data_IF_564663355987
#
_entry.id   IF_564663355987
#
_cell.length_a   1.000
_cell.length_b   1.000
_cell.length_c   1.000
_cell.angle_alpha   90.00
_cell.angle_beta   90.00
_cell.angle_gamma   90.00
#
_symmetry.space_group_name_H-M   'P 1'
#
loop_
_entity.id
_entity.type
_entity.pdbx_description
1 polymer ?
#
# COMPACT_ATOMS: atom_id res chain seq x y z
N UNK A 1 -4.36 23.37 -29.24
CA UNK A 1 -4.04 22.03 -29.83
C UNK A 1 -4.31 20.65 -28.84
N UNK A 2 -5.55 19.68 -29.17
CA UNK A 2 -5.24 18.58 -28.29
C UNK A 2 -5.21 17.35 -29.11
N UNK A 3 -4.78 16.06 -28.12
CA UNK A 3 -4.44 14.84 -29.08
C UNK A 3 -5.23 14.16 -27.73
N UNK A 4 -6.29 13.49 -28.58
CA UNK A 4 -7.64 12.62 -28.22
C UNK A 4 -6.77 11.42 -28.39
N UNK A 5 -6.71 10.19 -27.90
CA UNK A 5 -5.90 8.93 -27.80
C UNK A 5 -6.50 8.03 -26.85
N UNK A 6 -6.74 6.99 -27.48
CA UNK A 6 -7.43 5.76 -27.13
C UNK A 6 -6.40 4.66 -27.44
N UNK A 7 -6.27 3.52 -26.69
CA UNK A 7 -5.41 2.37 -27.35
C UNK A 7 -6.05 1.10 -25.94
N UNK A 8 -5.79 0.03 -27.00
CA UNK A 8 -6.10 -1.50 -26.83
C UNK A 8 -4.66 -1.99 -26.40
N UNK A 9 -4.75 -3.17 -25.68
CA UNK A 9 -3.48 -3.69 -24.75
C UNK A 9 -3.24 -4.93 -24.46
N UNK A 10 -2.56 -6.12 -24.37
CA UNK A 10 -2.64 -7.44 -24.09
C UNK A 10 -2.20 -7.25 -22.66
N UNK A 11 -2.86 -6.25 -21.47
CA UNK A 11 -3.61 -5.95 -20.17
C UNK A 11 -3.01 -4.60 -19.18
N UNK A 12 -3.12 -4.93 -18.00
CA UNK A 12 -3.46 -3.60 -17.49
C UNK A 12 -2.05 -2.71 -17.41
N UNK A 13 -0.87 -3.12 -17.56
CA UNK A 13 -0.28 -2.43 -16.78
C UNK A 13 1.16 -2.37 -18.15
N UNK A 14 1.57 -0.87 -18.63
CA UNK A 14 2.92 -0.54 -19.56
C UNK A 14 4.18 -1.22 -19.31
N UNK A 15 4.44 -1.91 -18.02
CA UNK A 15 5.83 -2.60 -18.31
C UNK A 15 5.75 -4.15 -18.29
N UNK A 16 5.29 -4.28 -18.44
CA UNK A 16 4.59 -6.16 -18.57
C UNK A 16 3.92 -6.46 -19.79
N UNK A 17 2.89 -5.50 -20.38
CA UNK A 17 2.01 -5.41 -21.50
C UNK A 17 2.57 -4.42 -22.70
N UNK A 18 1.99 -4.94 -23.84
CA UNK A 18 2.26 -3.80 -24.68
C UNK A 18 0.93 -3.24 -25.40
N UNK A 19 0.82 -2.98 -26.11
CA UNK A 19 -0.06 -1.73 -27.13
C UNK A 19 -0.87 -2.84 -28.14
N UNK A 20 -1.60 -3.25 -28.85
CA UNK A 20 -2.65 -3.81 -29.51
C UNK A 20 -2.98 -3.01 -30.40
N UNK A 21 -3.27 -1.96 -30.22
CA UNK A 21 -4.00 -0.74 -31.04
C UNK A 21 -3.74 0.71 -30.68
N UNK A 22 -3.60 1.38 -31.21
CA UNK A 22 -3.59 2.89 -30.90
C UNK A 22 -4.71 3.89 -32.32
N UNK A 23 -5.26 4.73 -31.48
CA UNK A 23 -6.30 5.27 -32.37
C UNK A 23 -5.34 7.27 -31.68
N UNK A 24 -5.75 8.13 -32.05
CA UNK A 24 -5.25 9.19 -31.99
C UNK A 24 -5.91 10.37 -33.00
N UNK A 25 -7.09 11.41 -32.66
CA UNK A 25 -7.61 12.48 -33.32
C UNK A 25 -7.26 13.93 -32.74
N UNK A 26 -6.36 14.30 -33.61
CA UNK A 26 -6.03 15.79 -32.68
C UNK A 26 -7.19 16.92 -33.38
N UNK A 27 -6.90 17.66 -32.69
CA UNK A 27 -8.16 18.77 -32.14
C UNK A 27 -7.73 20.26 -32.16
N UNK A 28 -7.47 20.66 -33.19
CA UNK A 28 -7.43 22.48 -32.97
C UNK A 28 -8.22 23.48 -32.79
N UNK A 29 -8.56 24.60 -31.86
CA UNK A 29 -9.47 25.33 -32.21
C UNK A 29 -11.14 24.12 -32.29
N UNK A 30 -11.73 23.21 -31.96
CA UNK A 30 -12.68 22.88 -31.82
C UNK A 30 -12.77 21.75 -32.80
N UNK A 31 -11.88 22.07 -33.82
CA UNK A 31 -12.13 20.96 -35.01
C UNK A 31 -10.87 20.00 -35.20
N UNK A 32 -11.01 18.76 -35.85
CA UNK A 32 -10.73 17.74 -36.28
C UNK A 32 -9.40 18.00 -37.02
N UNK A 33 -8.46 18.20 -36.80
CA UNK A 33 -7.55 18.35 -37.61
C UNK A 33 -6.47 17.22 -38.35
N UNK A 34 -6.55 15.79 -37.73
CA UNK A 34 -5.38 15.04 -38.16
C UNK A 34 -6.03 13.77 -37.52
N UNK A 35 -6.03 12.51 -37.64
CA UNK A 35 -6.44 11.10 -37.53
C UNK A 35 -5.55 10.27 -38.04
N UNK A 36 -5.13 9.27 -36.91
CA UNK A 36 -4.07 8.02 -36.89
C UNK A 36 -4.70 6.70 -36.35
N UNK A 37 -4.81 5.82 -36.89
CA UNK A 37 -5.30 4.61 -36.10
C UNK A 37 -4.21 3.24 -36.59
N UNK A 38 -3.60 2.41 -35.99
CA UNK A 38 -3.67 1.41 -36.42
C UNK A 38 -3.57 -0.01 -35.34
N UNK A 39 -3.77 -1.29 -35.65
CA UNK A 39 -2.91 -2.10 -35.30
C UNK A 39 -1.79 -2.41 -34.63
N UNK A 40 -1.32 -2.72 -33.99
CA UNK A 40 0.01 -3.21 -33.21
C UNK A 40 0.53 -4.54 -33.08
N UNK A 41 1.26 -4.68 -33.21
CA UNK A 41 2.11 -6.18 -33.02
C UNK A 41 2.85 -6.31 -31.88
N UNK A 42 1.97 -6.75 -30.92
CA UNK A 42 2.67 -6.87 -29.14
C UNK A 42 3.90 -7.63 -28.83
N UNK A 43 4.21 -7.72 -29.87
CA UNK A 43 5.60 -9.55 -29.69
C UNK A 43 5.35 -10.17 -28.59
N UNK A 44 3.92 -10.69 -28.46
CA UNK A 44 3.16 -11.89 -27.69
C UNK A 44 2.00 -12.24 -28.12
N UNK A 45 1.80 -13.00 -27.16
CA UNK A 45 0.60 -13.42 -27.36
C UNK A 45 -0.83 -12.68 -26.52
N UNK A 46 -2.06 -12.21 -26.98
CA UNK A 46 -3.31 -11.81 -26.97
C UNK A 46 -3.52 -12.97 -25.32
N UNK A 47 -3.80 -12.43 -24.41
CA UNK A 47 -4.61 -13.35 -23.35
C UNK A 47 -6.37 -13.50 -23.84
N UNK A 48 -6.73 -14.59 -23.73
CA UNK A 48 -8.08 -14.98 -24.27
C UNK A 48 -9.64 -13.78 -23.38
N UNK A 49 -9.05 -13.45 -22.70
CA UNK A 49 -9.85 -12.55 -21.61
C UNK A 49 -9.51 -11.18 -22.12
N UNK A 50 -8.58 -10.44 -22.82
CA UNK A 50 -8.46 -9.11 -23.83
C UNK A 50 -9.02 -10.05 -24.94
N UNK A 51 -8.63 -10.99 -25.55
CA UNK A 51 -9.55 -10.81 -26.64
C UNK A 51 -10.92 -11.23 -26.84
N UNK A 52 -11.35 -11.39 -25.95
CA UNK A 52 -13.38 -11.87 -25.76
C UNK A 52 -13.60 -9.81 -25.18
N UNK A 53 -12.72 -9.43 -24.81
CA UNK A 53 -13.44 -7.55 -24.37
C UNK A 53 -13.04 -6.74 -25.60
N UNK A 54 -11.53 -7.27 -26.30
CA UNK A 54 -11.52 -6.09 -27.38
C UNK A 54 -11.91 -6.65 -29.03
N UNK A 55 -12.16 -7.74 -29.21
CA UNK A 55 -12.05 -8.60 -30.22
C UNK A 55 -10.84 -9.00 -31.10
N UNK A 56 -9.92 -8.45 -30.31
CA UNK A 56 -8.03 -8.24 -31.38
C UNK A 56 -7.77 -9.83 -30.86
N UNK A 57 -7.34 -10.18 -31.73
CA UNK A 57 -6.73 -11.37 -32.06
C UNK A 57 -4.97 -11.75 -32.50
N UNK A 58 -4.75 -12.50 -32.24
CA UNK A 58 -3.36 -12.72 -32.65
C UNK A 58 -3.07 -12.58 -33.93
N UNK A 59 -4.03 -13.39 -34.96
CA UNK A 59 -4.05 -13.56 -35.93
C UNK A 59 -4.34 -11.89 -36.56
N UNK A 60 -4.90 -11.34 -36.50
CA UNK A 60 -4.90 -9.82 -36.61
C UNK A 60 -3.81 -8.76 -36.72
N UNK A 61 -2.82 -8.98 -35.50
CA UNK A 61 -1.62 -8.37 -35.66
C UNK A 61 -0.88 -9.07 -35.64
N UNK A 62 -0.94 -10.32 -36.02
CA UNK A 62 0.78 -10.80 -36.87
C UNK A 62 1.69 -10.00 -37.80
N UNK A 63 0.76 -9.31 -38.75
CA UNK A 63 1.34 -8.83 -40.00
C UNK A 63 1.41 -6.73 -39.30
N UNK A 64 1.21 -7.10 -38.49
CA UNK A 64 0.64 -5.30 -37.95
C UNK A 64 2.07 -5.21 -37.53
N UNK A 65 2.60 -3.59 -37.78
CA UNK A 65 3.63 -2.75 -37.33
C UNK A 65 4.14 -2.83 -35.75
N UNK A 66 5.26 -3.40 -35.70
CA UNK A 66 5.55 -3.25 -34.08
C UNK A 66 5.77 -1.63 -33.55
N UNK A 67 5.10 -1.83 -32.69
CA UNK A 67 4.87 0.35 -31.66
C UNK A 67 6.77 0.88 -31.98
N UNK A 68 7.84 0.11 -32.57
CA UNK A 68 8.73 1.11 -32.88
C UNK A 68 8.76 1.39 -34.50
N UNK A 69 8.14 0.74 -35.06
CA UNK A 69 7.92 1.44 -36.53
C UNK A 69 6.98 2.77 -36.65
N UNK A 70 6.35 2.71 -36.18
CA UNK A 70 5.00 4.02 -35.81
C UNK A 70 5.40 4.60 -35.02
N UNK A 71 6.58 4.20 -34.11
CA UNK A 71 6.95 5.31 -32.89
C UNK A 71 7.13 6.71 -33.18
N UNK A 72 7.51 6.99 -34.37
CA UNK A 72 8.03 8.30 -35.14
C UNK A 72 6.69 9.26 -35.26
N UNK A 73 5.70 8.40 -35.88
CA UNK A 73 4.61 9.03 -36.42
C UNK A 73 3.42 9.42 -35.07
N UNK A 74 3.38 8.16 -34.15
CA UNK A 74 2.82 8.45 -32.90
C UNK A 74 3.44 9.78 -32.01
N UNK A 75 4.93 10.07 -31.93
CA UNK A 75 5.86 10.88 -31.48
C UNK A 75 5.26 12.39 -32.07
N UNK A 76 4.84 12.23 -33.25
CA UNK A 76 4.75 13.47 -34.03
C UNK A 76 3.71 14.33 -33.74
N UNK A 77 2.90 13.00 -33.86
CA UNK A 77 1.17 13.14 -33.80
C UNK A 77 0.97 14.38 -31.97
N UNK A 78 1.37 13.60 -31.28
CA UNK A 78 1.75 14.02 -29.51
C UNK A 78 2.28 15.21 -29.31
N UNK A 79 3.40 15.77 -30.19
CA UNK A 79 4.13 16.55 -29.75
C UNK A 79 3.43 18.02 -29.94
N UNK A 80 3.97 18.94 -28.95
CA UNK A 80 3.05 20.06 -28.76
C UNK A 80 1.49 20.33 -28.31
N UNK A 81 0.95 18.95 -27.94
CA UNK A 81 -0.89 18.43 -27.57
C UNK A 81 -0.98 18.30 -26.66
N UNK A 82 -2.04 18.76 -26.04
CA UNK A 82 -2.44 17.96 -24.57
C UNK A 82 -3.25 17.10 -24.99
N UNK A 83 -2.43 15.93 -23.85
CA UNK A 83 -3.25 14.67 -24.19
C UNK A 83 -4.14 14.26 -23.58
N UNK A 84 -5.22 13.79 -24.22
CA UNK A 84 -6.55 13.42 -23.47
C UNK A 84 -6.93 12.38 -23.95
N UNK A 85 -7.59 11.51 -22.59
CA UNK A 85 -8.50 10.42 -23.02
C UNK A 85 -9.12 10.24 -22.00
N UNK A 86 -10.06 8.58 -21.91
CA UNK A 86 -10.92 8.74 -21.03
C UNK A 86 -10.18 7.68 -20.42
N UNK A 87 -10.16 8.39 -18.38
CA UNK A 87 -8.81 7.76 -17.80
C UNK A 87 -7.85 7.74 -17.93
N UNK A 88 -7.41 8.96 -18.07
CA UNK A 88 -5.91 9.55 -19.29
C UNK A 88 -4.83 8.84 -18.67
N UNK A 89 -4.53 8.31 -17.26
CA UNK A 89 -3.45 7.75 -16.55
C UNK A 89 -2.72 6.18 -17.04
N UNK A 90 -3.86 5.56 -17.88
CA UNK A 90 -4.03 4.74 -18.32
C UNK A 90 -3.31 5.01 -19.72
N UNK A 91 -3.65 5.43 -20.74
CA UNK A 91 -2.94 5.25 -22.24
C UNK A 91 -2.36 6.34 -22.09
N UNK A 92 -1.85 7.21 -21.16
CA UNK A 92 -0.49 8.09 -21.24
C UNK A 92 0.95 7.28 -20.43
N UNK A 93 0.27 5.96 -20.09
CA UNK A 93 1.18 5.85 -19.00
C UNK A 93 2.06 4.56 -19.89
N UNK A 94 0.97 4.08 -21.16
CA UNK A 94 1.63 3.12 -21.99
C UNK A 94 2.11 3.63 -23.21
N UNK A 95 1.39 4.44 -23.55
CA UNK A 95 2.15 5.52 -24.90
C UNK A 95 3.52 6.18 -24.86
N UNK A 96 3.53 6.37 -23.20
CA UNK A 96 4.93 7.51 -22.64
C UNK A 96 6.01 5.77 -22.49
N UNK A 97 5.47 5.09 -21.88
CA UNK A 97 6.81 3.84 -21.74
C UNK A 97 7.09 3.18 -22.94
N UNK A 98 6.50 3.35 -24.31
CA UNK A 98 6.78 2.64 -25.33
C UNK A 98 7.41 3.86 -26.15
N UNK A 99 6.79 5.05 -26.23
CA UNK A 99 7.84 5.63 -26.97
C UNK A 99 9.14 6.04 -26.27
N UNK A 100 9.43 5.72 -24.89
CA UNK A 100 10.51 5.31 -24.19
C UNK A 100 10.92 4.52 -24.69
N UNK A 101 10.55 3.60 -24.71
CA UNK A 101 11.55 2.58 -25.56
C UNK A 101 11.74 2.33 -26.47
N UNK A 102 11.57 3.01 -27.77
CA UNK A 102 11.56 3.59 -28.93
C UNK A 102 12.58 4.72 -29.35
N UNK A 103 13.34 5.23 -27.77
CA UNK A 103 14.43 6.07 -27.68
C UNK A 103 13.42 7.22 -27.83
N UNK A 104 12.62 7.77 -27.24
CA UNK A 104 11.64 9.06 -27.73
C UNK A 104 11.00 9.44 -26.14
N UNK A 105 11.83 10.87 -25.74
CA UNK A 105 11.84 11.26 -24.40
C UNK A 105 10.55 12.15 -24.90
N UNK A 106 9.26 11.90 -24.67
CA UNK A 106 7.93 12.49 -24.61
C UNK A 106 7.48 12.85 -23.10
N UNK A 107 6.68 13.84 -23.33
CA UNK A 107 6.19 14.34 -21.89
C UNK A 107 5.00 15.52 -22.22
N UNK A 108 3.68 15.19 -22.36
CA UNK A 108 2.50 16.33 -22.70
C UNK A 108 1.69 16.58 -20.93
N UNK A 109 0.99 17.70 -21.04
CA UNK A 109 -0.23 17.96 -20.29
C UNK A 109 -1.16 17.38 -20.65
N UNK A 110 -2.21 17.00 -19.62
CA UNK A 110 -3.21 15.73 -19.90
C UNK A 110 -4.28 16.00 -19.36
N UNK A 111 -4.92 16.03 -19.49
CA UNK A 111 -6.52 15.91 -19.25
C UNK A 111 -7.33 14.46 -19.50
N UNK A 112 -8.33 14.26 -18.39
CA UNK A 112 -9.30 13.25 -17.97
C UNK A 112 -10.45 13.72 -18.13
N UNK A 113 -11.39 13.08 -19.19
CA UNK A 113 -12.24 13.30 -19.62
C UNK A 113 -13.59 12.80 -19.03
N UNK A 114 -13.07 11.32 -17.56
CA UNK A 114 -13.30 11.32 -16.63
C UNK A 114 -14.17 12.25 -15.81
N UNK A 115 -13.16 13.19 -15.03
CA UNK A 115 -12.53 13.75 -14.03
C UNK A 115 -13.27 15.50 -14.33
N UNK A 116 -13.58 15.84 -15.86
CA UNK A 116 -14.06 16.54 -16.33
C UNK A 116 -15.32 16.71 -16.77
N UNK A 117 -15.64 15.09 -16.95
CA UNK A 117 -17.78 14.83 -16.92
C UNK A 117 -18.35 15.12 -15.67
N UNK A 118 -17.28 14.73 -14.72
CA UNK A 118 -18.08 14.66 -13.22
C UNK A 118 -18.39 16.28 -12.60
N UNK A 119 -17.05 17.29 -13.22
CA UNK A 119 -17.48 18.47 -13.27
C UNK A 119 -18.78 18.99 -13.67
N UNK A 120 -18.30 19.32 -15.22
CA UNK A 120 -19.01 20.08 -16.30
C UNK A 120 -20.43 19.36 -16.78
N UNK A 121 -20.60 18.19 -16.44
CA UNK A 121 -21.79 17.26 -16.66
C UNK A 121 -22.24 16.32 -15.38
N UNK A 122 -22.22 16.90 -13.71
CA UNK A 122 -22.52 16.48 -12.64
C UNK A 122 -24.13 15.76 -13.06
N UNK A 123 -24.49 14.54 -11.78
CA UNK A 123 -25.72 13.63 -11.94
C UNK A 123 -25.44 12.61 -12.82
N UNK A 124 -24.64 12.44 -13.25
CA UNK A 124 -25.09 11.07 -14.21
C UNK A 124 -24.26 9.75 -13.66
N UNK A 125 -25.34 8.96 -13.46
CA UNK A 125 -25.70 7.72 -12.49
C UNK A 125 -23.68 6.84 -12.64
N UNK A 126 -23.13 6.97 -14.09
CA UNK A 126 -22.14 6.14 -13.99
C UNK A 126 -21.35 7.26 -15.10
N UNK A 127 -19.62 7.28 -15.18
CA UNK A 127 -18.69 7.97 -15.68
C UNK A 127 -18.24 7.15 -16.50
N UNK A 128 -18.14 5.73 -16.54
CA UNK A 128 -17.25 5.13 -17.70
C UNK A 128 -18.32 5.34 -19.36
N UNK A 129 -17.39 5.03 -20.16
CA UNK A 129 -17.39 5.81 -21.07
C UNK A 129 -18.54 5.68 -21.96
N UNK A 130 -19.03 4.43 -22.09
CA UNK A 130 -20.39 3.31 -22.84
C UNK A 130 -21.60 3.92 -22.18
N UNK A 131 -21.52 4.52 -20.74
CA UNK A 131 -22.57 4.38 -20.34
C UNK A 131 -23.14 6.37 -20.33
N UNK A 132 -21.98 6.94 -20.16
CA UNK A 132 -21.84 8.51 -20.80
C UNK A 132 -22.46 8.59 -22.03
N UNK A 133 -21.99 7.72 -22.91
CA UNK A 133 -22.93 7.67 -24.97
C UNK A 133 -24.11 7.58 -24.29
N UNK A 134 -24.15 6.39 -23.60
CA UNK A 134 -26.12 5.97 -23.54
C UNK A 134 -26.84 7.27 -23.20
N UNK A 135 -26.23 7.81 -21.78
CA UNK A 135 -26.91 9.05 -21.07
C UNK A 135 -27.23 10.35 -21.94
N UNK A 136 -25.97 10.14 -22.33
CA UNK A 136 -26.00 11.64 -23.62
C UNK A 136 -26.79 11.28 -25.28
N UNK A 137 -27.60 10.53 -24.98
CA UNK A 137 -28.20 9.75 -26.24
C UNK A 137 -27.43 9.44 -27.65
N UNK A 138 -25.89 8.58 -27.32
CA UNK A 138 -25.33 8.70 -28.17
C UNK A 138 -24.74 7.08 -28.22
N UNK A 139 -24.31 6.36 -29.34
CA UNK A 139 -24.05 5.13 -29.44
C UNK A 139 -22.47 4.90 -29.89
N UNK A 140 -21.69 4.18 -29.42
CA UNK A 140 -20.62 4.03 -29.45
C UNK A 140 -20.35 2.87 -30.55
N UNK A 141 -19.90 3.18 -32.02
CA UNK A 141 -19.68 2.30 -33.07
C UNK A 141 -18.51 1.65 -32.63
N UNK A 142 -18.20 0.68 -32.87
CA UNK A 142 -16.39 -0.36 -32.12
C UNK A 142 -16.57 0.02 -31.36
N UNK A 143 -17.43 -0.38 -30.00
CA UNK A 143 -16.70 0.06 -28.82
C UNK A 143 -15.69 -1.21 -28.30
N UNK A 144 -14.74 -0.89 -27.45
CA UNK A 144 -13.29 -1.63 -27.33
C UNK A 144 -12.74 -2.03 -28.38
N UNK A 145 -12.85 -0.77 -29.16
CA UNK A 145 -11.94 -1.06 -30.71
C UNK A 145 -11.32 0.60 -30.08
N UNK A 146 -9.83 1.06 -30.38
CA UNK A 146 -9.24 1.86 -30.12
C UNK A 146 -9.98 3.31 -31.11
N UNK A 147 -10.29 3.06 -31.85
CA UNK A 147 -11.28 4.04 -32.61
C UNK A 147 -12.26 4.34 -32.07
N UNK A 148 -13.23 3.41 -32.59
CA UNK A 148 -14.29 3.64 -31.77
C UNK A 148 -14.67 4.38 -30.65
N UNK A 149 -13.87 3.92 -29.45
CA UNK A 149 -13.59 4.64 -28.38
C UNK A 149 -12.92 6.24 -28.36
N UNK A 150 -12.10 6.12 -29.40
CA UNK A 150 -11.52 7.36 -29.44
C UNK A 150 -12.58 8.48 -30.25
N UNK A 151 -13.25 8.20 -30.77
CA UNK A 151 -14.02 9.25 -31.64
C UNK A 151 -14.82 9.35 -30.78
N UNK A 152 -15.82 9.03 -29.39
CA UNK A 152 -16.77 9.01 -28.51
C UNK A 152 -16.34 10.15 -27.57
N UNK A 153 -14.66 9.83 -27.42
CA UNK A 153 -14.17 10.25 -26.67
C UNK A 153 -13.57 12.01 -26.95
N UNK A 154 -13.51 11.88 -28.32
CA UNK A 154 -13.26 13.48 -29.36
C UNK A 154 -14.54 14.15 -28.91
N UNK A 155 -15.60 13.72 -29.68
CA UNK A 155 -17.03 13.99 -29.70
C UNK A 155 -17.40 14.75 -27.77
N UNK A 156 -16.94 13.67 -26.69
CA UNK A 156 -17.53 14.24 -25.44
C UNK A 156 -16.57 15.37 -24.86
N UNK A 157 -15.17 15.14 -25.43
CA UNK A 157 -13.96 16.71 -25.34
C UNK A 157 -14.59 17.90 -26.15
N UNK A 158 -15.34 17.72 -26.97
CA UNK A 158 -16.27 19.04 -27.70
C UNK A 158 -17.15 19.19 -26.78
N UNK A 159 -17.92 18.71 -26.30
CA UNK A 159 -19.23 18.63 -25.17
C UNK A 159 -18.56 19.41 -24.64
N UNK A 160 -17.83 18.77 -23.41
CA UNK A 160 -16.70 19.49 -22.40
C UNK A 160 -16.13 20.97 -22.79
N UNK A 161 -15.18 20.97 -23.57
CA UNK A 161 -15.17 22.30 -24.00
C UNK A 161 -16.08 22.96 -23.85
N UNK A 162 -17.41 23.50 -24.66
CA UNK A 162 -18.29 24.46 -24.81
C UNK A 162 -18.97 24.04 -23.35
N UNK A 163 -19.26 23.43 -22.91
CA UNK A 163 -19.54 23.31 -21.80
C UNK A 163 -18.66 23.98 -20.43
N UNK A 164 -17.22 24.22 -20.26
CA UNK A 164 -16.47 24.90 -19.66
C UNK A 164 -16.44 26.59 -19.94
N UNK A 165 -17.89 27.50 -18.93
CA UNK A 165 -17.81 28.63 -18.82
C UNK A 165 -16.95 29.05 -17.62
N UNK A 166 -16.53 28.07 -16.31
CA UNK A 166 -15.59 28.24 -15.61
C UNK A 166 -13.88 28.05 -15.46
N UNK A 167 -13.91 27.96 -16.71
CA UNK A 167 -12.26 27.27 -17.32
C UNK A 167 -11.59 26.39 -16.45
N UNK A 168 -12.51 24.93 -15.82
CA UNK A 168 -11.92 24.01 -15.37
C UNK A 168 -11.00 23.17 -15.57
N UNK A 169 -11.20 23.51 -17.66
CA UNK A 169 -9.82 22.34 -18.32
C UNK A 169 -8.70 23.19 -18.35
N UNK A 170 -9.03 24.76 -18.06
CA UNK A 170 -7.53 25.55 -18.52
C UNK A 170 -6.55 25.83 -16.63
N UNK A 171 -7.52 25.49 -15.58
CA UNK A 171 -7.37 24.94 -14.76
C UNK A 171 -6.54 24.05 -14.21
N UNK A 172 -6.90 22.96 -14.78
CA UNK A 172 -6.20 21.13 -15.02
C UNK A 172 -5.23 21.03 -15.86
N UNK A 173 -4.69 22.08 -16.53
CA UNK A 173 -3.24 22.53 -17.66
C UNK A 173 -2.52 23.17 -16.29
N UNK A 174 -2.96 23.49 -15.73
CA UNK A 174 -1.97 24.76 -14.55
C UNK A 174 -0.92 23.48 -14.08
N UNK A 175 -0.12 24.04 -14.23
CA UNK A 175 1.68 23.45 -13.73
C UNK A 175 1.40 22.82 -12.47
N UNK A 176 0.76 23.02 -11.40
CA UNK A 176 0.51 23.20 -10.31
C UNK A 176 -0.38 21.90 -9.79
N UNK A 177 -1.02 22.28 -10.73
CA UNK A 177 -2.30 20.52 -10.81
C UNK A 177 -1.91 19.00 -10.52
N UNK A 178 -2.04 18.46 -9.83
CA UNK A 178 -2.10 17.31 -10.18
C UNK A 178 -3.20 16.23 -9.94
N UNK A 179 -4.14 16.95 -10.53
CA UNK A 179 -5.13 16.29 -10.91
C UNK A 179 -5.40 15.34 -11.61
N UNK A 180 -4.83 15.13 -12.85
CA UNK A 180 -4.67 14.27 -13.72
C UNK A 180 -3.87 13.34 -13.41
N UNK A 181 -3.18 12.96 -12.16
CA UNK A 181 -2.42 12.21 -11.79
C UNK A 181 -3.59 11.08 -10.50
N UNK A 182 -4.46 11.86 -9.93
CA UNK A 182 -5.63 11.69 -8.87
C UNK A 182 -6.63 10.53 -9.69
N UNK A 183 -7.18 9.31 -9.01
CA UNK A 183 -8.03 8.52 -8.97
C UNK A 183 -9.24 9.04 -9.82
N UNK A 184 -9.32 8.57 -11.08
CA UNK A 184 -10.97 9.31 -11.93
C UNK A 184 -11.65 9.45 -11.20
N UNK A 185 -12.45 9.00 -10.11
CA UNK A 185 -13.65 8.71 -9.42
C UNK A 185 -13.38 9.49 -8.09
N UNK A 186 -12.32 9.77 -7.58
CA UNK A 186 -12.14 10.79 -6.40
C UNK A 186 -11.69 11.88 -6.58
N UNK A 187 -13.13 12.52 -6.17
CA UNK A 187 -13.21 13.72 -5.91
C UNK A 187 -11.91 14.54 -5.08
N UNK A 188 -11.50 15.98 -5.79
CA UNK A 188 -10.22 16.63 -5.76
C UNK A 188 -10.28 17.07 -3.80
N UNK A 189 -11.54 17.29 -4.11
CA UNK A 189 -11.76 17.88 -2.17
C UNK A 189 -11.65 17.14 -1.52
N UNK A 190 -11.54 15.73 -1.53
CA UNK A 190 -11.23 14.70 -0.83
C UNK A 190 -9.84 14.42 0.18
N UNK A 191 -9.29 15.01 -1.54
CA UNK A 191 -7.89 15.26 -1.26
C UNK A 191 -6.79 16.29 -0.12
N UNK A 192 -7.60 17.61 -0.89
CA UNK A 192 -7.50 18.45 -0.50
C UNK A 192 -8.00 19.06 1.21
N UNK A 193 -8.71 18.05 1.68
CA UNK A 193 -9.10 18.59 3.36
C UNK A 193 -8.55 17.73 4.16
N UNK A 194 -7.66 16.39 3.33
CA UNK A 194 -7.12 16.02 4.03
C UNK A 194 -5.69 16.53 4.88
N UNK A 195 -5.54 16.29 6.55
CA UNK A 195 -4.42 17.00 6.98
C UNK A 195 -3.27 16.41 7.09
N UNK A 196 -2.34 17.24 7.15
CA UNK A 196 -1.06 17.05 7.32
C UNK A 196 -0.73 16.02 8.64
N UNK A 197 -0.96 15.52 9.18
CA UNK A 197 -1.25 14.95 10.69
C UNK A 197 -0.48 13.46 10.55
N UNK A 198 -0.27 12.93 11.53
CA UNK A 198 -0.17 11.62 11.72
C UNK A 198 -1.57 10.36 11.78
N UNK A 199 -1.69 9.92 10.98
CA UNK A 199 -2.98 9.21 11.31
C UNK A 199 -2.99 7.49 10.10
N UNK A 200 -4.24 7.16 9.99
CA UNK A 200 -4.67 6.19 9.12
C UNK A 200 -5.73 6.86 8.51
N UNK A 201 -5.74 6.58 6.75
CA UNK A 201 -6.28 6.90 6.27
C UNK A 201 -7.07 5.63 4.99
N UNK A 202 -8.15 5.38 4.68
CA UNK A 202 -9.44 4.89 3.93
C UNK A 202 -9.66 4.73 2.89
N UNK A 203 -9.57 4.10 2.14
CA UNK A 203 -9.96 4.65 0.26
C UNK A 203 -11.09 3.16 0.46
N UNK A 204 -12.49 3.91 0.33
CA UNK A 204 -13.63 3.53 -0.57
C UNK A 204 -14.30 3.11 -1.88
N UNK A 205 -15.26 2.28 -2.29
CA UNK A 205 -15.63 1.65 -3.57
C UNK A 205 -16.95 2.75 -3.70
N UNK A 206 -17.39 2.68 -4.32
CA UNK A 206 -18.99 3.12 -4.71
C UNK A 206 -19.72 2.79 -4.23
N UNK A 207 -19.59 1.57 -3.33
CA UNK A 207 -20.70 1.12 -2.57
C UNK A 207 -20.11 1.45 -1.02
N UNK A 208 -19.30 2.83 -1.05
CA UNK A 208 -19.53 2.95 0.59
C UNK A 208 -18.23 1.46 1.27
N UNK A 209 -17.74 0.91 0.93
CA UNK A 209 -16.86 -0.37 1.37
C UNK A 209 -15.49 0.28 1.36
N UNK A 210 -14.97 -0.05 2.38
CA UNK A 210 -13.59 0.15 2.31
C UNK A 210 -12.95 -0.65 1.89
N UNK A 211 -11.84 -0.58 0.59
CA UNK A 211 -11.02 -1.71 -0.09
C UNK A 211 -9.20 -1.56 0.21
N UNK A 212 -9.21 0.07 0.65
CA UNK A 212 -7.42 -0.22 1.13
C UNK A 212 -7.89 0.74 2.75
N UNK A 213 -6.99 0.28 3.29
CA UNK A 213 -6.52 0.96 4.76
C UNK A 213 -4.93 1.36 5.04
N UNK A 214 -4.77 2.73 5.08
CA UNK A 214 -2.82 2.70 5.33
C UNK A 214 -2.46 3.97 6.76
N UNK A 215 -1.90 3.31 7.21
CA UNK A 215 -1.04 4.36 8.17
C UNK A 215 0.16 5.09 7.64
N UNK A 216 0.22 6.80 8.11
CA UNK A 216 0.80 8.02 7.27
C UNK A 216 1.37 8.58 8.90
N UNK A 217 2.72 9.41 8.83
CA UNK A 217 3.63 10.12 9.25
C UNK A 217 2.87 11.92 8.80
N UNK A 218 2.26 11.58 7.55
CA UNK A 218 1.84 13.06 7.12
C UNK A 218 0.72 12.29 6.45
N UNK A 219 -0.84 12.38 6.95
CA UNK A 219 -1.70 11.84 5.76
C UNK A 219 -1.72 12.45 4.50
N UNK A 220 -1.63 13.44 3.92
CA UNK A 220 -1.89 14.54 2.93
C UNK A 220 -0.75 13.65 2.00
N UNK A 221 0.55 14.04 2.36
CA UNK A 221 1.91 13.42 1.75
C UNK A 221 1.89 12.19 1.14
N UNK A 222 1.46 11.39 1.61
CA UNK A 222 1.35 9.72 1.51
C UNK A 222 0.13 9.66 1.20
N UNK A 223 -0.81 10.12 0.92
CA UNK A 223 -2.05 9.50 0.01
C UNK A 223 -2.13 10.65 -1.25
N UNK A 224 -1.19 11.07 -1.24
CA UNK A 224 -0.31 12.34 -2.78
C UNK A 224 0.59 10.78 -3.29
N UNK A 225 1.12 10.40 -2.52
CA UNK A 225 2.20 9.62 -3.27
C UNK A 225 1.55 8.42 -3.71
N UNK A 226 0.33 8.05 -3.23
CA UNK A 226 -0.38 6.61 -3.93
C UNK A 226 -0.59 7.40 -5.39
N UNK A 227 -0.52 8.22 -5.75
CA UNK A 227 -1.04 8.46 -7.18
C UNK A 227 -0.10 9.43 -7.90
N UNK A 228 1.08 9.54 -6.93
CA UNK A 228 2.36 9.61 -7.84
C UNK A 228 3.31 8.98 -8.56
N UNK A 229 3.30 9.33 -9.94
CA UNK A 229 4.20 8.14 -10.71
C UNK A 229 3.42 7.00 -11.72
N UNK A 230 4.38 7.05 -12.80
CA UNK A 230 3.57 6.16 -14.21
C UNK A 230 4.19 4.48 -13.61
N UNK A 231 3.95 4.36 -12.58
CA UNK A 231 4.73 2.63 -12.53
C UNK A 231 3.17 2.09 -12.26
N UNK A 232 2.24 2.31 -12.96
CA UNK A 232 0.69 1.68 -12.66
C UNK A 232 1.04 0.36 -13.40
N UNK A 233 1.35 -1.13 -12.22
CA UNK A 233 1.06 -2.31 -12.61
C UNK A 233 -0.67 -2.37 -12.77
N UNK A 234 -1.44 -3.40 -13.75
CA UNK A 234 -2.27 -3.18 -14.15
C UNK A 234 -3.25 -3.40 -12.55
N UNK A 235 -2.90 -4.10 -11.58
CA UNK A 235 -3.42 -4.16 -10.48
C UNK A 235 -3.62 -2.72 -9.25
N UNK A 236 -2.66 -1.87 -9.81
CA UNK A 236 -2.78 -0.17 -9.12
C UNK A 236 -3.89 0.29 -10.45
N UNK A 237 -3.78 0.15 -10.98
CA UNK A 237 -4.70 0.85 -12.25
C UNK A 237 -6.10 0.55 -12.04
N UNK A 238 -6.51 -1.05 -11.71
CA UNK A 238 -7.63 -1.43 -11.08
C UNK A 238 -8.20 -0.79 -9.65
N UNK A 239 -7.36 -0.79 -9.12
CA UNK A 239 -7.13 -0.41 -7.40
C UNK A 239 -7.60 1.50 -7.73
N UNK A 240 -6.69 2.03 -8.80
CA UNK A 240 -7.26 3.38 -8.99
C UNK A 240 -8.53 3.69 -9.36
N UNK A 241 -9.02 2.81 -10.22
CA UNK A 241 -9.99 3.28 -10.87
C UNK A 241 -11.58 2.76 -9.79
N UNK A 242 -11.32 1.88 -9.07
CA UNK A 242 -12.11 1.47 -7.46
C UNK A 242 -11.98 2.64 -6.74
N UNK A 243 -11.68 3.43 -6.18
CA UNK A 243 -11.64 3.85 -5.15
C UNK A 243 -12.61 5.69 -5.86
N UNK A 244 -13.59 5.34 -4.75
CA UNK A 244 -14.53 6.51 -5.18
C UNK A 244 -14.18 7.73 -4.03
N UNK A 245 -13.94 7.52 -2.33
CA UNK A 245 -14.03 8.36 -1.65
C UNK A 245 -12.89 7.97 -0.70
N UNK A 246 -12.69 9.17 0.28
CA UNK A 246 -11.26 8.96 1.29
C UNK A 246 -11.52 9.83 2.39
N UNK A 247 -11.52 8.43 3.60
CA UNK A 247 -11.89 9.02 4.62
C UNK A 247 -10.75 8.60 5.40
N UNK A 248 -10.45 9.23 6.77
CA UNK A 248 -8.86 9.18 7.61
C UNK A 248 -9.71 9.40 8.94
N UNK A 249 -8.78 9.42 10.00
CA UNK A 249 -8.30 8.93 11.25
C UNK A 249 -7.35 9.53 11.47
N UNK A 250 -6.77 10.64 12.55
CA UNK A 250 -5.92 11.28 12.81
C UNK A 250 -5.89 11.25 14.38
N UNK A 251 -4.54 10.63 14.24
CA UNK A 251 -3.97 9.84 15.21
C UNK A 251 -2.64 10.78 15.98
N UNK A 252 -2.76 10.79 17.58
CA UNK A 252 -1.51 11.48 18.13
C UNK A 252 -0.19 10.83 18.02
N UNK A 253 -0.06 9.79 17.39
CA UNK A 253 1.47 9.55 17.29
C UNK A 253 1.36 8.18 16.55
N UNK A 254 2.88 7.76 16.17
CA UNK A 254 2.81 6.74 15.44
C UNK A 254 2.51 4.99 16.27
N UNK A 255 2.33 5.06 17.47
CA UNK A 255 2.11 3.98 18.22
C UNK A 255 0.50 3.39 18.35
N UNK A 256 -0.10 4.44 18.17
CA UNK A 256 -1.54 4.90 18.00
C UNK A 256 -2.16 4.65 16.46
N UNK A 257 -1.24 5.07 15.62
CA UNK A 257 -1.72 4.83 14.13
C UNK A 257 -1.23 3.45 13.30
N UNK A 258 -0.54 2.71 14.31
CA UNK A 258 -0.10 0.81 14.15
C UNK A 258 -1.37 0.42 14.87
N UNK A 259 -1.70 0.59 15.76
CA UNK A 259 -2.79 -0.38 16.83
C UNK A 259 -4.40 0.06 15.96
N UNK A 260 -4.30 1.68 15.09
CA UNK A 260 -5.35 1.98 14.67
C UNK A 260 -5.60 1.43 13.41
N UNK A 261 -4.60 1.29 12.49
CA UNK A 261 -4.39 0.60 11.36
C UNK A 261 -4.51 -0.83 11.40
N UNK A 262 -4.56 -1.65 12.34
CA UNK A 262 -4.30 -3.14 12.67
C UNK A 262 -5.72 -3.45 12.68
N UNK A 263 -6.33 -2.67 13.91
CA UNK A 263 -7.62 -2.48 13.91
C UNK A 263 -9.08 -2.09 12.77
N UNK A 264 -8.61 -1.65 11.58
CA UNK A 264 -9.31 -1.14 10.60
C UNK A 264 -9.02 -1.90 9.85
N UNK A 265 -7.76 -2.61 9.59
CA UNK A 265 -7.70 -3.50 8.35
C UNK A 265 -8.28 -4.96 8.80
N UNK A 266 -8.44 -5.21 10.07
CA UNK A 266 -9.13 -6.47 10.79
C UNK A 266 -10.94 -6.52 10.58
N UNK A 267 -11.04 -4.87 10.93
CA UNK A 267 -12.76 -4.67 11.16
C UNK A 267 -13.43 -5.11 9.44
N UNK A 268 -12.68 -4.34 8.53
CA UNK A 268 -13.30 -4.08 7.61
C UNK A 268 -12.80 -5.12 6.55
N UNK A 269 -11.80 -6.09 6.73
CA UNK A 269 -11.29 -6.52 5.34
C UNK A 269 -11.13 -6.45 4.38
N UNK A 270 -9.92 -5.53 3.60
CA UNK A 270 -9.84 -4.74 2.73
C UNK A 270 -9.42 -5.24 1.51
N UNK A 271 -9.98 -5.48 0.26
CA UNK A 271 -9.53 -5.94 -0.68
C UNK A 271 -7.79 -5.87 -1.30
N UNK A 272 -7.61 -4.72 -1.02
CA UNK A 272 -6.71 -4.61 -1.46
C UNK A 272 -5.38 -4.17 -0.34
N UNK A 273 -5.65 -4.66 0.84
CA UNK A 273 -4.36 -4.85 1.66
C UNK A 273 -4.50 -6.48 1.70
N UNK A 274 -3.02 -6.87 1.76
CA UNK A 274 -1.95 -7.83 1.80
C UNK A 274 -1.49 -8.27 2.70
N UNK A 275 -0.98 -7.33 3.55
CA UNK A 275 -0.31 -7.27 4.90
C UNK A 275 -1.61 -6.81 5.58
N UNK A 276 -1.53 -7.90 7.24
CA UNK A 276 -1.96 -7.47 8.36
C UNK A 276 -3.74 -8.52 7.88
N UNK A 277 -3.61 -8.70 6.71
CA UNK A 277 -4.80 -9.59 6.93
C UNK A 277 -4.53 -11.20 6.94
N UNK A 278 -3.15 -11.51 6.75
CA UNK A 278 -2.64 -13.13 7.33
C UNK A 278 -1.91 -12.34 7.58
N UNK A 279 -1.40 -11.93 9.33
CA UNK A 279 0.34 -11.90 9.59
C UNK A 279 0.41 -13.08 9.56
N UNK A 280 1.51 -13.61 8.67
CA UNK A 280 2.08 -14.89 8.39
C UNK A 280 3.74 -14.43 9.69
N UNK A 281 3.43 -14.19 10.29
CA UNK A 281 4.69 -14.32 11.22
C UNK A 281 4.97 -15.48 10.98
N UNK A 282 6.11 -15.79 10.23
CA UNK A 282 6.62 -16.70 9.14
C UNK A 282 7.54 -17.16 10.06
N UNK A 283 8.04 -16.89 11.12
CA UNK A 283 9.16 -17.32 11.91
C UNK A 283 8.93 -17.18 13.00
N UNK A 284 9.65 -18.48 13.46
CA UNK A 284 9.29 -18.01 15.53
C UNK A 284 10.95 -18.44 16.38
N UNK A 285 10.96 -18.05 17.47
CA UNK A 285 11.79 -18.65 18.43
C UNK A 285 10.96 -20.28 19.05
N UNK A 286 11.15 -21.12 18.98
CA UNK A 286 11.12 -22.01 19.92
C UNK A 286 11.99 -22.37 20.67
N UNK A 287 11.37 -23.09 21.86
CA UNK A 287 12.65 -23.23 23.52
C UNK A 287 11.91 -24.78 23.07
N UNK A 288 12.87 -25.69 23.63
CA UNK A 288 12.83 -27.34 23.54
C UNK A 288 13.86 -27.48 24.35
N UNK A 289 14.04 -28.83 25.43
CA UNK A 289 14.74 -29.66 26.06
C UNK A 289 15.10 -30.42 25.66
N UNK A 290 16.54 -30.25 25.73
CA UNK A 290 17.40 -31.46 25.32
C UNK A 290 17.40 -32.58 26.14
N UNK A 291 17.93 -34.24 25.72
CA UNK A 291 18.43 -34.87 26.23
C UNK A 291 18.57 -35.20 27.57
N UNK A 292 20.10 -34.10 27.56
CA UNK A 292 20.65 -34.07 29.10
C UNK A 292 19.98 -32.81 29.69
N UNK A 293 18.76 -32.45 29.64
CA UNK A 293 18.34 -31.34 30.29
C UNK A 293 18.42 -30.05 30.12
N UNK A 294 19.18 -29.77 29.09
CA UNK A 294 19.16 -28.59 28.65
C UNK A 294 18.26 -27.77 27.95
N UNK A 295 18.07 -27.11 28.28
CA UNK A 295 16.39 -25.57 27.62
C UNK A 295 17.46 -25.17 26.32
N UNK A 296 17.22 -25.61 25.16
CA UNK A 296 17.25 -25.07 23.94
C UNK A 296 16.61 -24.03 23.06
N UNK A 297 17.19 -23.08 22.30
CA UNK A 297 15.97 -22.08 21.75
C UNK A 297 16.82 -22.00 20.45
N UNK A 298 15.84 -22.45 19.39
CA UNK A 298 16.05 -22.18 17.63
C UNK A 298 14.77 -20.99 17.09
N UNK A 299 15.43 -20.58 16.09
CA UNK A 299 14.95 -20.41 14.76
C UNK A 299 14.12 -21.45 14.23
N UNK A 300 12.86 -21.04 14.04
CA UNK A 300 11.99 -22.00 12.46
C UNK A 300 10.99 -21.29 11.80
N UNK A 301 10.58 -21.68 10.53
CA UNK A 301 9.36 -21.36 10.36
C UNK A 301 8.16 -21.94 10.84
N UNK A 302 6.84 -21.23 11.76
CA UNK A 302 5.69 -21.03 11.89
C UNK A 302 5.02 -21.85 11.46
N UNK A 303 4.77 -22.87 11.15
CA UNK A 303 3.62 -24.01 10.78
C UNK A 303 2.50 -23.99 11.49
N UNK A 304 1.41 -24.47 10.71
CA UNK A 304 0.38 -24.94 11.45
C UNK A 304 -0.16 -25.46 13.03
N UNK A 305 0.94 -26.21 12.93
CA UNK A 305 0.87 -26.62 14.64
C UNK A 305 2.19 -26.22 15.51
N UNK A 306 3.04 -25.53 14.77
CA UNK A 306 4.00 -24.48 15.89
C UNK A 306 3.83 -24.02 16.70
N UNK A 307 4.33 -23.88 18.14
CA UNK A 307 3.57 -23.17 18.84
C UNK A 307 4.83 -22.44 19.64
N UNK A 308 5.52 -21.32 18.36
CA UNK A 308 6.96 -20.64 19.31
C UNK A 308 6.60 -19.99 20.21
N UNK A 309 7.32 -19.64 21.28
CA UNK A 309 7.58 -18.77 22.22
C UNK A 309 7.75 -17.19 21.73
N UNK A 310 7.82 -17.00 20.69
CA UNK A 310 7.90 -15.68 20.00
C UNK A 310 7.88 -15.77 18.76
N UNK A 311 6.93 -14.65 18.24
CA UNK A 311 6.65 -15.00 16.57
C UNK A 311 7.23 -13.31 16.00
N UNK A 312 8.01 -13.61 14.73
CA UNK A 312 8.59 -12.71 13.86
C UNK A 312 8.18 -12.39 12.03
N UNK A 313 8.55 -11.44 11.91
CA UNK A 313 8.05 -11.42 10.61
C UNK A 313 9.16 -11.55 9.85
N UNK A 314 10.18 -11.65 9.71
CA UNK A 314 11.61 -12.41 9.23
C UNK A 314 12.54 -13.32 9.98
N UNK A 315 13.51 -13.72 9.35
CA UNK A 315 14.11 -15.13 9.95
C UNK A 315 15.35 -14.03 10.58
N UNK A 316 15.44 -12.63 10.24
CA UNK A 316 16.66 -11.78 10.60
C UNK A 316 16.40 -10.79 11.95
N UNK A 317 14.60 -11.02 11.99
CA UNK A 317 14.01 -10.32 13.07
C UNK A 317 14.66 -11.21 14.46
N UNK A 318 13.88 -12.53 13.88
CA UNK A 318 14.31 -13.39 14.83
C UNK A 318 15.28 -14.04 15.43
N UNK A 319 16.73 -14.30 14.88
CA UNK A 319 17.89 -14.41 14.82
C UNK A 319 18.63 -13.10 15.75
N UNK A 320 18.15 -11.50 15.43
CA UNK A 320 18.75 -10.42 16.09
C UNK A 320 17.95 -10.51 17.89
N UNK A 321 16.53 -10.97 17.99
CA UNK A 321 16.34 -11.07 18.96
C UNK A 321 16.52 -12.37 19.73
N UNK A 322 17.12 -13.31 19.34
CA UNK A 322 17.63 -14.23 20.13
C UNK A 322 19.09 -13.87 20.39
N UNK A 323 20.24 -13.25 19.15
CA UNK A 323 21.34 -12.54 19.56
C UNK A 323 21.27 -11.76 20.63
N UNK A 324 20.25 -11.00 21.19
CA UNK A 324 19.90 -9.64 22.50
C UNK A 324 19.54 -10.45 23.44
N UNK A 325 19.08 -12.14 23.44
CA UNK A 325 18.92 -12.67 24.42
C UNK A 325 19.99 -13.54 25.43
N UNK A 326 20.71 -13.46 24.17
CA UNK A 326 22.13 -14.40 24.65
C UNK A 326 23.12 -13.21 25.21
N UNK A 327 22.98 -12.26 24.56
CA UNK A 327 23.84 -11.22 24.88
C UNK A 327 23.69 -10.37 26.62
N UNK A 328 22.35 -10.36 26.39
CA UNK A 328 21.62 -9.86 28.08
C UNK A 328 21.44 -10.98 29.07
N UNK A 329 21.01 -12.06 28.33
CA UNK A 329 21.16 -13.08 29.78
C UNK A 329 22.73 -14.14 29.74
N UNK A 330 23.41 -13.86 29.05
CA UNK A 330 24.60 -14.66 29.06
C UNK A 330 24.50 -16.04 28.86
N UNK A 331 23.31 -16.25 27.65
CA UNK A 331 23.32 -17.87 27.28
C UNK A 331 24.06 -18.39 26.68
N UNK A 332 24.29 -19.77 26.51
CA UNK A 332 25.24 -20.33 25.05
C UNK A 332 24.90 -20.19 23.80
N UNK A 333 25.42 -19.54 23.25
CA UNK A 333 25.14 -19.73 21.83
C UNK A 333 25.04 -20.93 20.92
N UNK A 334 25.64 -21.71 20.86
CA UNK A 334 25.38 -23.23 20.39
C UNK A 334 24.04 -23.62 21.41
N UNK A 335 23.11 -23.35 21.87
CA UNK A 335 21.86 -23.80 22.74
C UNK A 335 20.83 -23.20 22.38
N UNK A 336 21.72 -21.68 21.75
CA UNK A 336 20.46 -20.51 20.92
C UNK A 336 20.86 -21.08 19.40
N UNK A 337 21.42 -21.92 18.92
CA UNK A 337 21.56 -21.87 17.44
C UNK A 337 21.71 -20.65 16.79
N UNK A 338 22.91 -19.79 17.41
CA UNK A 338 23.93 -18.98 17.00
C UNK A 338 25.02 -19.58 16.54
N UNK A 339 25.39 -21.06 16.68
CA UNK A 339 26.87 -21.31 16.50
C UNK A 339 26.46 -22.89 15.91
N UNK A 340 27.41 -23.35 14.98
CA UNK A 340 27.48 -24.79 14.42
C UNK A 340 27.68 -25.55 15.85
N UNK A 341 27.28 -26.82 15.87
CA UNK A 341 27.94 -27.73 16.93
C UNK A 341 29.02 -27.79 16.75
N UNK A 342 30.29 -27.98 15.44
CA UNK A 342 31.10 -28.25 15.42
C UNK A 342 32.12 -27.36 15.21
N UNK A 343 33.53 -27.59 15.75
CA UNK A 343 34.78 -26.69 16.51
C UNK A 343 34.52 -26.16 17.54
N UNK A 344 35.85 -25.41 17.71
CA UNK A 344 35.89 -24.64 19.01
C UNK A 344 34.46 -23.59 19.67
N UNK A 345 34.01 -23.32 20.99
CA UNK A 345 33.14 -22.45 21.04
C UNK A 345 34.05 -20.86 21.10
N UNK A 346 33.13 -20.30 20.20
CA UNK A 346 34.34 -18.54 19.92
C UNK A 346 33.84 -18.11 21.22
N UNK A 347 32.98 -17.94 22.36
CA UNK A 347 32.83 -17.38 23.59
C UNK A 347 33.43 -17.99 24.44
N UNK A 348 33.89 -19.40 24.26
CA UNK A 348 35.17 -19.95 25.47
C UNK A 348 36.66 -18.91 25.33
N UNK A 349 36.94 -18.97 23.70
CA UNK A 349 37.86 -18.24 23.60
C UNK A 349 37.87 -16.99 24.11
N UNK A 350 36.88 -16.57 24.40
CA UNK A 350 36.71 -14.85 25.01
C UNK A 350 36.58 -14.70 26.29
N UNK A 351 36.23 -15.46 26.91
CA UNK A 351 36.02 -16.23 28.44
C UNK A 351 34.75 -15.70 28.71
N UNK A 352 33.56 -14.84 28.01
CA UNK A 352 31.94 -14.86 28.59
C UNK A 352 31.39 -15.83 28.50
N UNK A 353 31.63 -17.29 28.36
CA UNK A 353 30.71 -18.41 28.16
C UNK A 353 30.79 -18.92 29.50
N UNK A 354 29.97 -19.81 30.36
CA UNK A 354 29.75 -20.70 31.70
C UNK A 354 29.72 -21.96 31.48
N UNK A 355 30.42 -22.36 30.00
CA UNK A 355 30.29 -23.69 29.85
C UNK A 355 29.35 -24.73 29.52
N UNK A 356 28.34 -24.11 29.60
CA UNK A 356 26.73 -25.09 29.21
C UNK A 356 26.69 -26.02 28.21
N UNK A 357 27.55 -25.64 27.50
CA UNK A 357 27.34 -26.82 26.33
C UNK A 357 29.00 -27.64 25.75
N UNK A 358 29.64 -27.85 27.30
CA UNK A 358 30.68 -28.32 27.67
C UNK A 358 30.80 -29.32 29.07
N UNK A 359 29.46 -29.08 29.00
CA UNK A 359 28.87 -29.41 30.68
C UNK A 359 29.53 -28.69 31.96
N UNK A 360 30.22 -28.07 31.80
CA UNK A 360 30.98 -27.21 32.78
C UNK A 360 29.88 -26.02 33.82
N UNK A 361 28.46 -25.46 33.39
CA UNK A 361 27.28 -25.71 34.02
C UNK A 361 26.26 -26.16 34.22
N UNK A 362 25.69 -26.75 35.25
CA UNK A 362 24.71 -27.18 34.89
C UNK A 362 23.54 -27.06 34.32
N UNK A 363 22.41 -27.51 33.46
CA UNK A 363 21.33 -27.66 33.66
C UNK A 363 20.01 -26.87 34.31
N UNK A 364 20.13 -27.03 35.59
CA UNK A 364 19.29 -26.27 36.51
C UNK A 364 19.51 -24.69 36.48
N UNK A 365 21.12 -24.46 36.96
CA UNK A 365 21.58 -23.17 36.52
C UNK A 365 21.90 -22.39 34.83
N UNK A 366 22.13 -22.84 33.89
CA UNK A 366 21.55 -22.73 32.46
C UNK A 366 20.15 -22.20 32.83
N UNK A 367 19.27 -23.07 32.81
CA UNK A 367 17.78 -23.44 32.36
C UNK A 367 17.08 -22.26 33.27
N UNK A 368 17.70 -21.51 34.56
CA UNK A 368 16.94 -20.77 35.67
C UNK A 368 17.38 -18.90 34.62
N UNK A 369 18.65 -18.87 33.90
CA UNK A 369 19.00 -18.05 33.30
C UNK A 369 18.01 -17.95 31.70
N UNK A 370 17.82 -18.87 31.20
CA UNK A 370 16.94 -19.51 30.17
C UNK A 370 15.27 -18.98 30.32
N UNK A 371 15.21 -19.06 31.70
CA UNK A 371 13.80 -18.69 32.00
C UNK A 371 13.00 -17.24 32.38
N UNK A 372 14.21 -16.78 32.53
CA UNK A 372 14.52 -15.69 33.03
C UNK A 372 14.44 -14.77 31.29
N UNK A 373 15.13 -15.39 30.54
CA UNK A 373 15.04 -14.71 28.67
C UNK A 373 14.22 -15.05 28.46
N UNK A 374 13.41 -16.23 28.65
CA UNK A 374 11.90 -16.35 27.83
C UNK A 374 10.84 -15.48 28.51
N UNK A 375 10.92 -15.42 29.85
CA UNK A 375 10.25 -14.22 30.97
C UNK A 375 9.96 -12.62 30.08
N UNK A 376 11.22 -12.30 29.75
CA UNK A 376 11.89 -11.22 29.02
C UNK A 376 11.32 -10.96 27.39
N UNK A 377 11.05 -12.39 26.71
CA UNK A 377 9.84 -12.04 25.81
C UNK A 377 8.56 -11.68 25.03
N UNK A 378 7.80 -11.71 26.87
CA UNK A 378 6.58 -11.75 27.30
C UNK A 378 5.96 -10.50 27.90
N UNK A 379 5.19 -9.53 27.02
CA UNK A 379 4.98 -8.65 28.41
C UNK A 379 3.76 -9.35 29.14
N UNK A 380 4.54 -8.98 30.15
CA UNK A 380 3.98 -9.92 31.59
C UNK A 380 3.36 -8.96 32.31
N UNK A 381 2.06 -9.21 33.06
CA UNK A 381 1.71 -8.27 34.30
C UNK A 381 0.94 -7.54 33.64
N UNK A 382 0.65 -6.15 34.64
CA UNK A 382 -0.43 -5.68 34.26
C UNK A 382 -0.07 -3.74 33.80
N UNK A 383 0.25 -3.45 32.80
CA UNK A 383 1.10 -1.88 32.89
C UNK A 383 0.31 -1.10 31.89
N UNK A 384 0.75 0.49 31.97
CA UNK A 384 0.25 0.98 30.24
C UNK A 384 1.74 1.63 29.96
N UNK A 385 1.44 2.07 29.00
CA UNK A 385 2.50 2.54 28.22
C UNK A 385 2.17 4.09 27.69
N UNK A 386 2.87 4.90 28.14
CA UNK A 386 2.58 6.69 27.93
C UNK A 386 3.49 7.04 26.37
N UNK A 387 2.29 7.85 25.95
CA UNK A 387 3.22 8.32 24.71
C UNK A 387 2.53 9.67 24.97
N UNK A 388 2.80 10.98 23.70
CA UNK A 388 2.51 12.21 23.61
C UNK A 388 1.03 11.94 23.08
N UNK A 389 0.03 13.15 23.73
CA UNK A 389 -1.02 13.69 22.85
C UNK A 389 -1.07 14.19 21.84
N UNK A 390 -2.35 14.71 21.32
CA UNK A 390 -2.56 15.57 20.41
C UNK A 390 -2.15 16.78 20.90
N UNK A 391 -2.24 17.64 22.19
CA UNK A 391 -1.48 18.82 22.33
C UNK A 391 -1.02 18.06 23.48
N UNK A 392 0.41 19.39 23.96
CA UNK A 392 1.32 19.22 25.37
C UNK A 392 0.46 19.01 26.44
N UNK A 393 -0.75 19.40 26.78
CA UNK A 393 -1.80 18.56 27.60
C UNK A 393 -2.29 17.69 27.81
N UNK A 394 -1.93 17.06 27.08
CA UNK A 394 -2.38 15.17 26.86
C UNK A 394 -1.71 14.39 26.79
N UNK A 395 -1.63 13.49 27.04
CA UNK A 395 -1.00 11.89 27.25
C UNK A 395 -1.82 10.76 26.39
N UNK A 396 -1.52 10.18 25.76
CA UNK A 396 -1.78 9.04 25.18
C UNK A 396 -1.57 7.47 26.11
N UNK A 397 -2.64 7.01 26.81
CA UNK A 397 -2.36 5.82 27.40
C UNK A 397 -2.84 4.42 26.89
N UNK A 398 -1.57 3.39 26.19
CA UNK A 398 -2.08 1.89 25.61
C UNK A 398 -1.92 1.43 27.21
N UNK A 399 -3.08 0.34 27.45
CA UNK A 399 -3.64 -0.65 28.15
C UNK A 399 -2.97 -2.00 28.04
N UNK A 400 -2.19 -2.55 28.99
CA UNK A 400 -1.91 -4.00 29.13
C UNK A 400 -2.56 -4.59 30.27
N UNK A 401 -3.30 -5.39 30.45
CA UNK A 401 -3.67 -6.04 31.77
C UNK A 401 -3.03 -7.42 31.38
N UNK A 402 -2.57 -8.11 32.89
CA UNK A 402 -2.18 -9.76 32.04
C UNK A 402 -1.74 -10.15 31.15
N UNK A 403 -0.41 -9.06 30.79
CA UNK A 403 -0.20 -9.39 29.00
C UNK A 403 -0.79 -9.26 28.08
N UNK A 404 -1.99 -8.97 28.23
CA UNK A 404 -2.80 -8.72 26.97
C UNK A 404 -3.32 -7.12 26.83
N UNK A 405 -3.01 -7.16 25.56
CA UNK A 405 -3.92 -5.45 25.50
C UNK A 405 -5.49 -5.30 25.43
N UNK A 406 -5.62 -4.43 26.26
CA UNK A 406 -6.96 -3.82 26.61
C UNK A 406 -7.56 -2.86 26.06
N UNK A 407 -6.72 -1.63 24.77
CA UNK A 407 -6.79 -0.63 24.51
C UNK A 407 -6.06 0.50 24.55
N UNK A 408 -6.59 2.03 23.98
CA UNK A 408 -6.05 3.13 24.32
C UNK A 408 -6.64 4.36 24.54
N UNK A 409 -6.48 5.13 25.15
CA UNK A 409 -6.95 6.81 24.92
C UNK A 409 -6.23 7.31 25.40
N UNK A 410 -6.86 8.73 25.75
CA UNK A 410 -6.20 10.02 25.55
C UNK A 410 -6.56 10.37 27.23
N UNK A 411 -5.57 10.50 28.06
CA UNK A 411 -5.68 11.51 29.56
C UNK A 411 -5.10 13.08 29.18
N UNK A 412 -5.11 13.61 30.41
CA UNK A 412 -4.63 14.82 30.77
C UNK A 412 -3.15 14.31 31.03
N UNK A 413 -2.70 15.37 30.82
CA UNK A 413 -0.96 15.04 31.69
C UNK A 413 -0.48 14.97 32.58
N UNK A 414 -1.27 15.63 33.28
CA UNK A 414 -1.38 15.35 35.12
C UNK A 414 -2.38 14.52 36.01
N UNK A 415 -2.64 13.43 35.07
CA UNK A 415 -3.76 12.70 35.33
C UNK A 415 -2.93 11.70 36.33
N UNK A 416 -3.88 11.45 37.46
CA UNK A 416 -3.49 10.24 38.10
C UNK A 416 -3.74 9.20 37.68
N UNK A 417 -2.41 8.24 37.22
CA UNK A 417 -2.77 6.99 36.73
C UNK A 417 -1.58 6.00 37.68
N UNK A 418 -1.34 6.59 38.99
CA UNK A 418 -0.84 5.18 39.94
C UNK A 418 -2.28 3.62 39.95
N UNK A 419 -3.76 4.30 40.41
CA UNK A 419 -4.63 3.71 40.65
C UNK A 419 -5.30 3.55 38.84
N UNK A 420 -5.24 1.69 39.20
CA UNK A 420 -5.47 1.04 37.91
C UNK A 420 -6.94 0.73 37.50
N UNK A 421 -7.78 1.32 38.28
CA UNK A 421 -9.30 1.71 38.05
C UNK A 421 -9.92 3.10 37.69
N UNK A 422 -8.94 4.18 37.88
CA UNK A 422 -8.92 5.31 37.18
C UNK A 422 -8.60 5.65 35.66
N UNK A 423 -7.51 4.61 35.04
CA UNK A 423 -6.91 4.32 34.17
C UNK A 423 -8.23 3.54 33.09
N UNK A 424 -8.72 2.46 33.73
CA UNK A 424 -9.70 2.37 33.04
C UNK A 424 -10.58 3.10 32.24
N UNK A 425 -11.01 4.28 33.17
CA UNK A 425 -12.34 5.55 32.49
C UNK A 425 -11.49 5.84 31.23
N UNK A 426 -10.55 6.56 30.63
CA UNK A 426 -9.51 6.40 29.85
C UNK A 426 -9.51 5.92 28.81
N UNK A 427 -9.64 4.52 28.78
CA UNK A 427 -9.75 3.09 27.94
C UNK A 427 -10.83 3.15 27.04
N UNK A 428 -10.57 3.35 25.91
CA UNK A 428 -11.40 2.75 24.57
C UNK A 428 -11.50 1.17 24.46
N UNK A 429 -11.87 0.29 24.97
CA UNK A 429 -11.61 -0.73 24.57
C UNK A 429 -10.92 -1.79 23.44
N UNK A 430 -10.18 -1.78 23.38
CA UNK A 430 -9.63 -2.57 22.26
C UNK A 430 -10.15 -4.44 22.05
N UNK A 431 -9.50 -5.06 20.92
CA UNK A 431 -9.21 -6.49 20.96
C UNK A 431 -7.74 -6.68 20.88
N UNK A 432 -7.68 -7.72 21.35
CA UNK A 432 -6.07 -8.60 21.73
C UNK A 432 -6.19 -9.38 20.85
N UNK A 433 -4.83 -9.07 20.01
CA UNK A 433 -4.62 -9.91 19.04
C UNK A 433 -2.94 -10.01 18.65
N UNK A 434 -2.42 -11.05 17.74
CA UNK A 434 -1.00 -11.34 17.91
C UNK A 434 -0.54 -10.33 17.10
N UNK A 435 -0.96 -9.49 16.15
CA UNK A 435 -0.71 -8.45 15.37
C UNK A 435 -0.37 -7.20 16.69
N UNK A 436 -1.62 -7.26 17.33
CA UNK A 436 -1.28 -5.80 18.41
C UNK A 436 -0.39 -6.42 19.19
N UNK A 437 0.30 -7.22 19.90
CA UNK A 437 1.14 -8.28 20.52
C UNK A 437 2.26 -7.81 20.15
N UNK A 438 2.32 -8.12 18.94
CA UNK A 438 3.59 -7.39 17.74
C UNK A 438 3.61 -6.47 17.66
N UNK A 439 2.97 -5.18 17.83
CA UNK A 439 3.20 -3.63 17.31
C UNK A 439 3.40 -3.29 18.94
N UNK A 440 3.46 -3.90 19.80
CA UNK A 440 3.58 -3.26 21.18
C UNK A 440 5.14 -3.59 21.69
N UNK A 441 5.39 -5.05 21.30
CA UNK A 441 6.62 -5.36 21.57
C UNK A 441 7.61 -4.84 20.76
N UNK A 442 7.39 -4.93 19.25
CA UNK A 442 8.43 -4.21 18.49
C UNK A 442 8.80 -2.69 19.10
N UNK A 443 7.51 -1.60 19.53
CA UNK A 443 7.67 -0.18 19.58
C UNK A 443 8.06 -0.70 21.23
N UNK A 444 8.05 -1.12 22.64
CA UNK A 444 9.11 -1.12 23.48
C UNK A 444 10.40 -1.35 23.11
N UNK A 445 10.78 -2.46 22.31
CA UNK A 445 12.55 -2.42 21.40
C UNK A 445 12.85 -1.36 21.17
N UNK A 446 12.09 -0.84 20.12
CA UNK A 446 12.63 0.08 18.89
C UNK A 446 12.55 1.88 20.12
N UNK A 447 12.07 1.91 21.37
CA UNK A 447 11.58 3.06 22.07
C UNK A 447 12.30 2.70 23.75
N UNK A 448 13.07 2.28 24.07
CA UNK A 448 13.61 1.83 25.21
C UNK A 448 12.90 2.97 26.29
N UNK A 449 13.20 3.81 25.66
CA UNK A 449 12.92 5.18 26.68
C UNK A 449 11.31 5.79 27.10
N UNK A 450 10.84 4.83 26.53
CA UNK A 450 9.39 4.62 26.99
C UNK A 450 8.93 4.82 27.89
N UNK A 451 8.05 5.79 28.52
CA UNK A 451 7.55 5.48 29.77
C UNK A 451 6.43 4.36 30.06
N UNK A 452 6.50 3.80 31.11
CA UNK A 452 6.06 2.80 31.26
C UNK A 452 5.70 2.56 32.83
N UNK A 453 4.49 2.64 33.40
CA UNK A 453 4.10 2.61 34.43
C UNK A 453 3.20 1.19 34.67
N UNK A 454 3.51 0.16 35.82
CA UNK A 454 3.45 -1.01 36.06
C UNK A 454 2.74 -1.23 37.43
N UNK A 455 1.63 -1.95 37.00
CA UNK A 455 0.48 -2.39 37.69
C UNK A 455 0.70 -3.81 38.77
N UNK A 456 0.85 -4.23 39.94
CA UNK A 456 0.86 -5.26 40.35
C UNK A 456 -0.36 -6.14 40.77
#
# INVERSE_FOLDING_TARGET
>A
MYAVVDIETTGGSARTHAITEIAIIRIEEGKEVDRFQTLINPGRSIPRNITTITGITDEMVADAPSFNEVAKEVFDLLSNAVFVAHNVSFDYGFVRQHLLKSGYKWQAKRLCTVRLSRKLIPGLYSYSLGKIAQQLGHHINGRHRAMGDCDFTAKLFKILLEKDQEGHIAFALNARSTEATLPPHLPRSSVENIPSTIGVYKFLDNTEKVIYVGKAKNLKKRVREHFRGNSHTGYKNRFAEKITDLKWIECPNELISLLVEAREIKANWPRYNRAMKRVTLNWGIFHFEDQNGYGRLSVGRVGKWARPVSSFRSQYEARQMLVKMRDEHMLCARFCDLQDAGGKCVEEVHGECKGACIEDEKPSEYNARLTKALNSLKINGSMIIKESGFTPDEQTIVLIQNGRYKGFGTAPIDADLSDFSKVLEYIHTGYDDQDMQSILHSHLQRNPNTEVVLYD
#
